data_IF_598065807339
#
_entry.id   IF_598065807339
#
_cell.length_a   1.000
_cell.length_b   1.000
_cell.length_c   1.000
_cell.angle_alpha   90.00
_cell.angle_beta   90.00
_cell.angle_gamma   90.00
#
_symmetry.space_group_name_H-M   'P 1'
#
loop_
_entity.id
_entity.type
_entity.pdbx_description
1 polymer ?
#
# COMPACT_ATOMS: atom_id res chain seq x y z
N UNK A 1 5.80 -28.65 1.07
CA UNK A 1 6.37 -28.83 2.27
C UNK A 1 5.36 -28.03 3.05
N UNK A 2 4.95 -28.44 3.76
CA UNK A 2 3.80 -27.62 4.94
C UNK A 2 4.61 -26.97 5.71
N UNK A 3 4.83 -25.80 6.08
CA UNK A 3 5.07 -24.90 6.86
C UNK A 3 3.81 -24.67 7.43
N UNK A 4 3.65 -25.63 8.72
CA UNK A 4 2.59 -24.87 9.66
C UNK A 4 2.65 -23.58 10.62
N UNK A 5 2.47 -22.95 9.72
CA UNK A 5 2.44 -21.89 10.98
C UNK A 5 1.95 -22.05 11.99
N UNK A 6 2.20 -21.80 13.14
CA UNK A 6 1.81 -21.84 14.67
C UNK A 6 0.81 -20.26 14.37
N UNK A 7 0.08 -20.09 14.86
CA UNK A 7 -0.89 -19.19 15.50
C UNK A 7 0.12 -18.53 16.67
N UNK A 8 0.09 -17.10 16.34
CA UNK A 8 0.88 -16.14 17.46
C UNK A 8 -0.30 -15.77 18.46
N UNK A 9 0.20 -15.64 20.04
CA UNK A 9 -0.42 -14.51 20.39
C UNK A 9 -1.27 -13.25 20.36
N UNK A 10 -2.15 -12.68 20.36
CA UNK A 10 -2.59 -11.71 19.53
C UNK A 10 -3.29 -11.78 18.68
N UNK A 11 -3.82 -10.69 18.12
CA UNK A 11 -5.28 -11.08 17.02
C UNK A 11 -4.75 -12.05 15.71
N UNK A 12 -4.98 -12.94 15.99
CA UNK A 12 -4.54 -14.48 15.24
C UNK A 12 -5.48 -14.29 13.49
N UNK A 13 -6.41 -13.82 13.60
CA UNK A 13 -7.50 -14.11 12.81
C UNK A 13 -8.43 -12.70 12.05
N UNK A 14 -7.77 -12.38 10.37
CA UNK A 14 -9.30 -11.73 9.93
C UNK A 14 -10.70 -11.82 9.68
N UNK A 15 -10.86 -12.93 10.46
CA UNK A 15 -12.45 -13.59 10.75
C UNK A 15 -13.24 -12.70 11.75
N UNK A 16 -14.16 -11.86 11.35
CA UNK A 16 -15.02 -11.78 12.29
C UNK A 16 -15.77 -12.41 13.06
N UNK A 17 -15.96 -12.18 14.12
CA UNK A 17 -16.77 -13.22 15.40
C UNK A 17 -18.20 -13.37 14.72
N UNK A 18 -18.51 -12.45 14.00
CA UNK A 18 -19.91 -12.35 13.66
C UNK A 18 -20.68 -13.11 11.94
N UNK A 19 -19.05 -14.26 12.06
CA UNK A 19 -19.18 -14.96 10.89
C UNK A 19 -19.81 -16.09 11.73
N UNK A 20 -20.74 -17.17 10.65
CA UNK A 20 -20.75 -18.67 11.24
C UNK A 20 -19.34 -19.48 11.10
N UNK A 21 -19.34 -20.43 11.92
CA UNK A 21 -17.90 -20.90 12.55
C UNK A 21 -17.43 -21.55 11.36
N UNK A 22 -18.29 -22.39 10.88
CA UNK A 22 -17.93 -22.83 8.88
C UNK A 22 -17.64 -21.70 7.75
N UNK A 23 -17.82 -20.56 8.02
CA UNK A 23 -17.31 -19.60 7.04
C UNK A 23 -15.65 -19.11 7.56
N UNK A 24 -15.79 -19.19 8.88
CA UNK A 24 -14.67 -18.69 9.75
C UNK A 24 -13.62 -19.63 9.50
N UNK A 25 -13.80 -20.41 9.39
CA UNK A 25 -12.70 -21.32 9.25
C UNK A 25 -12.03 -21.95 7.78
N UNK A 26 -12.72 -20.83 6.60
CA UNK A 26 -12.17 -20.56 5.37
C UNK A 26 -10.92 -19.84 5.38
N UNK A 27 -10.01 -19.69 5.19
CA UNK A 27 -8.52 -18.76 4.80
C UNK A 27 -9.24 -17.48 4.09
N UNK A 28 -9.05 -16.31 4.32
CA UNK A 28 -9.02 -15.20 4.00
C UNK A 28 -8.26 -15.28 2.75
N UNK A 29 -8.38 -14.57 1.46
CA UNK A 29 -7.27 -14.32 0.63
C UNK A 29 -6.70 -13.16 0.49
N UNK A 30 -5.41 -13.21 0.23
CA UNK A 30 -4.34 -12.81 0.22
C UNK A 30 -3.97 -11.85 2.25
N UNK A 31 -4.56 -12.98 3.20
CA UNK A 31 -4.30 -12.49 4.43
C UNK A 31 -3.11 -12.80 5.32
N UNK A 32 -2.16 -11.71 5.49
CA UNK A 32 -0.77 -11.68 6.12
C UNK A 32 -0.78 -11.16 7.79
N UNK A 33 -0.87 -12.40 8.82
CA UNK A 33 -0.74 -11.99 10.32
C UNK A 33 0.48 -12.05 10.41
N UNK A 34 1.40 -10.84 9.93
CA UNK A 34 2.87 -10.79 11.04
C UNK A 34 2.51 -9.67 11.79
N UNK A 35 4.14 -9.70 12.97
CA UNK A 35 3.92 -8.28 13.66
C UNK A 35 5.25 -8.49 13.26
N UNK A 36 5.66 -7.21 13.95
CA UNK A 36 7.10 -6.37 14.07
C UNK A 36 8.49 -7.28 14.27
N UNK A 37 8.28 -8.02 15.04
CA UNK A 37 9.82 -9.06 14.80
C UNK A 37 9.63 -9.85 13.82
N UNK A 38 8.37 -10.23 13.09
CA UNK A 38 8.54 -11.28 11.38
C UNK A 38 8.89 -10.55 10.63
N UNK A 39 8.93 -8.81 10.47
CA UNK A 39 9.41 -7.55 9.56
C UNK A 39 11.18 -8.14 8.99
N UNK A 40 10.93 -8.65 7.72
CA UNK A 40 12.62 -8.65 7.10
C UNK A 40 12.26 -7.42 6.40
N UNK A 41 13.60 -6.80 6.96
CA UNK A 41 14.85 -5.66 6.27
C UNK A 41 14.98 -5.88 4.69
N UNK A 42 15.00 -5.57 3.63
CA UNK A 42 15.67 -5.17 2.44
C UNK A 42 14.64 -6.90 1.72
N UNK A 43 13.66 -7.22 2.24
CA UNK A 43 12.37 -8.09 1.86
C UNK A 43 11.60 -7.17 0.91
N UNK A 44 11.93 -7.23 -0.12
CA UNK A 44 11.01 -7.16 -1.56
C UNK A 44 9.98 -7.91 -2.26
N UNK A 45 8.81 -6.87 -2.49
CA UNK A 45 7.74 -8.05 -3.42
C UNK A 45 7.16 -6.84 -4.40
N UNK A 46 6.41 -7.57 -5.32
CA UNK A 46 6.59 -6.95 -6.90
C UNK A 46 4.88 -7.46 -6.80
N UNK A 47 4.16 -6.09 -7.01
CA UNK A 47 2.66 -6.77 -7.08
C UNK A 47 2.49 -7.14 -9.09
N UNK A 48 1.20 -7.85 -9.18
CA UNK A 48 1.01 -7.91 -10.33
C UNK A 48 0.83 -6.79 -11.10
N UNK A 49 0.50 -6.34 -12.67
CA UNK A 49 0.62 -5.22 -13.17
C UNK A 49 -1.09 -5.13 -13.41
N UNK A 50 -1.49 -4.18 -13.57
CA UNK A 50 -2.62 -3.56 -13.84
C UNK A 50 -2.58 -2.11 -14.81
N UNK A 51 -3.61 -2.17 -16.20
CA UNK A 51 -4.02 -0.87 -17.06
C UNK A 51 -4.72 -0.42 -16.26
N UNK A 52 -4.81 1.37 -16.46
CA UNK A 52 -5.62 1.93 -15.69
C UNK A 52 -6.53 2.36 -17.21
N UNK A 53 -8.25 2.12 -16.93
CA UNK A 53 -8.96 2.56 -17.74
C UNK A 53 -9.54 3.33 -17.76
N UNK A 54 -9.83 4.50 -18.82
CA UNK A 54 -11.10 5.86 -18.74
C UNK A 54 -11.65 5.59 -17.36
N UNK A 55 -12.68 4.78 -17.64
CA UNK A 55 -13.45 4.70 -16.96
C UNK A 55 -13.46 4.75 -15.56
N UNK A 56 -12.59 4.30 -14.56
CA UNK A 56 -12.11 3.98 -13.47
C UNK A 56 -11.16 5.34 -13.30
N UNK A 57 -10.48 6.33 -14.32
CA UNK A 57 -9.55 7.04 -13.94
C UNK A 57 -10.91 8.53 -13.51
N UNK A 58 -11.93 8.61 -14.81
CA UNK A 58 -13.29 9.51 -14.19
C UNK A 58 -14.00 9.14 -13.33
N UNK A 59 -14.14 7.96 -12.93
CA UNK A 59 -15.32 7.19 -11.66
C UNK A 59 -14.41 7.40 -10.69
N UNK A 60 -12.87 7.59 -10.49
CA UNK A 60 -11.69 7.98 -9.14
C UNK A 60 -12.09 9.52 -9.20
N UNK A 61 -12.21 10.23 -10.45
CA UNK A 61 -12.05 11.82 -10.60
C UNK A 61 -13.00 12.20 -9.71
N UNK A 62 -14.07 11.80 -9.86
CA UNK A 62 -15.71 12.28 -9.64
C UNK A 62 -15.59 11.75 -7.99
N UNK A 63 -15.00 10.96 -7.69
CA UNK A 63 -15.22 10.74 -6.01
C UNK A 63 -14.85 11.49 -4.95
N UNK A 64 -12.97 12.09 -5.67
CA UNK A 64 -12.44 12.88 -5.04
C UNK A 64 -12.56 14.35 -5.50
N UNK A 65 -13.15 15.05 -6.71
CA UNK A 65 -13.65 16.03 -6.86
C UNK A 65 -12.49 16.69 -7.30
N UNK A 66 -11.65 15.93 -8.37
CA UNK A 66 -10.55 16.24 -8.95
C UNK A 66 -10.59 16.43 -10.93
N UNK A 67 -11.35 17.60 -10.56
CA UNK A 67 -11.95 18.31 -12.01
C UNK A 67 -10.71 19.12 -12.68
N UNK A 68 -9.90 19.04 -12.23
CA UNK A 68 -8.63 19.43 -13.32
C UNK A 68 -8.60 19.51 -14.34
N UNK A 69 -8.20 19.97 -15.44
CA UNK A 69 -8.40 20.14 -16.90
C UNK A 69 -7.81 19.15 -17.47
N UNK A 70 -6.53 19.01 -16.82
CA UNK A 70 -5.10 18.06 -17.71
C UNK A 70 -6.53 16.48 -17.04
N UNK A 71 -7.11 16.34 -16.41
CA UNK A 71 -7.32 14.89 -15.49
C UNK A 71 -9.38 14.70 -16.37
N UNK A 72 -9.97 15.72 -16.72
CA UNK A 72 -11.44 15.86 -17.43
C UNK A 72 -11.81 16.03 -18.37
N UNK A 73 -10.66 16.93 -19.03
CA UNK A 73 -11.17 17.94 -20.45
C UNK A 73 -10.43 17.50 -21.07
N UNK A 74 -10.22 16.56 -21.99
CA UNK A 74 -10.10 16.23 -23.52
C UNK A 74 -9.68 16.63 -24.37
N UNK A 75 -10.58 17.70 -24.81
CA UNK A 75 -10.30 19.10 -25.79
C UNK A 75 -8.93 20.12 -24.85
N UNK A 76 -9.07 20.50 -23.62
CA UNK A 76 -8.05 20.48 -23.07
C UNK A 76 -6.39 20.18 -23.39
N UNK A 77 -6.54 19.09 -23.08
CA UNK A 77 -5.42 18.18 -22.46
C UNK A 77 -4.97 17.67 -24.18
N UNK A 78 -5.28 17.93 -24.92
CA UNK A 78 -4.63 17.86 -26.76
C UNK A 78 -4.41 18.93 -26.88
N UNK A 79 -5.08 19.85 -27.02
CA UNK A 79 -4.84 21.19 -27.81
C UNK A 79 -3.91 21.96 -27.10
N UNK A 80 -3.86 22.38 -25.68
CA UNK A 80 -3.96 23.56 -25.12
C UNK A 80 -2.54 22.73 -23.40
N UNK A 81 -2.90 21.06 -23.37
CA UNK A 81 -2.19 21.07 -22.84
C UNK A 81 -0.79 20.29 -22.95
N UNK A 82 0.59 20.49 -22.04
CA UNK A 82 1.92 19.90 -22.30
C UNK A 82 1.80 18.94 -22.94
N UNK A 83 1.07 17.65 -22.34
CA UNK A 83 1.50 16.28 -22.51
C UNK A 83 0.28 15.61 -24.30
N UNK A 84 0.05 16.73 -24.08
CA UNK A 84 -1.56 15.96 -25.53
C UNK A 84 -2.14 14.88 -24.92
N UNK A 85 -2.18 14.27 -23.58
CA UNK A 85 -3.07 13.47 -23.28
C UNK A 85 -3.70 14.13 -21.98
N UNK A 86 -4.70 13.12 -21.80
CA UNK A 86 -5.19 13.11 -20.26
C UNK A 86 -4.04 12.32 -19.10
N UNK A 87 -4.15 12.88 -18.25
CA UNK A 87 -3.18 12.71 -17.04
C UNK A 87 -4.11 11.51 -16.51
N UNK A 88 -4.00 10.66 -15.50
CA UNK A 88 -4.37 9.68 -14.95
C UNK A 88 -3.51 10.95 -13.09
N UNK A 89 -4.79 11.10 -12.45
CA UNK A 89 -4.89 12.13 -11.32
C UNK A 89 -3.51 11.43 -10.38
N UNK A 90 -2.77 12.17 -10.10
CA UNK A 90 -1.84 11.94 -8.65
C UNK A 90 -2.36 10.62 -7.74
N UNK A 91 -3.02 11.45 -7.10
CA UNK A 91 -3.69 10.86 -6.04
C UNK A 91 -4.67 9.24 -6.77
N UNK A 92 -4.47 8.87 -7.85
CA UNK A 92 -4.96 7.77 -8.13
C UNK A 92 -4.13 6.73 -8.34
N UNK A 93 -3.12 7.20 -8.69
CA UNK A 93 -1.80 6.69 -9.20
C UNK A 93 -1.14 6.10 -7.62
N UNK A 94 -0.90 7.22 -6.92
CA UNK A 94 -0.77 6.87 -5.28
C UNK A 94 -1.52 5.88 -4.58
N UNK A 95 -3.17 5.75 -4.57
CA UNK A 95 -4.17 5.01 -3.81
C UNK A 95 -3.98 3.34 -4.80
N UNK A 96 -3.78 3.74 -5.82
CA UNK A 96 -3.45 2.44 -6.57
C UNK A 96 -2.20 1.71 -6.62
N UNK A 97 -1.02 2.25 -6.68
CA UNK A 97 0.51 1.88 -6.46
C UNK A 97 0.32 0.87 -4.94
N UNK A 98 -0.15 1.64 -3.89
CA UNK A 98 -0.31 1.03 -2.56
C UNK A 98 -1.11 0.16 -2.58
N UNK A 99 -2.84 -0.19 -3.09
CA UNK A 99 -3.62 -0.56 -3.28
C UNK A 99 -2.50 -2.46 -3.45
N UNK A 100 -2.24 -2.12 -5.01
CA UNK A 100 -1.56 -3.22 -5.94
C UNK A 100 -0.65 -4.03 -4.79
N UNK A 101 -0.01 -3.89 -3.36
CA UNK A 101 1.12 -4.35 -2.49
C UNK A 101 0.41 -4.19 -1.15
N UNK A 102 -0.88 -3.89 -1.31
CA UNK A 102 -1.61 -3.84 0.36
C UNK A 102 -1.80 -5.46 1.10
N UNK A 103 -1.75 -5.93 1.98
CA UNK A 103 -2.21 -6.95 2.94
C UNK A 103 -3.15 -6.45 3.65
N UNK A 104 -3.64 -7.63 4.33
CA UNK A 104 -5.03 -7.73 5.50
C UNK A 104 -4.42 -8.11 6.41
N UNK A 105 -3.37 -7.33 6.96
CA UNK A 105 -2.37 -8.16 7.91
C UNK A 105 -3.01 -6.64 8.71
N UNK A 106 -3.91 -7.68 10.06
CA UNK A 106 -4.34 -6.97 11.18
C UNK A 106 -3.69 -6.37 12.01
N UNK A 107 -2.40 -6.58 12.56
CA UNK A 107 -1.61 -6.24 13.17
C UNK A 107 -0.59 -5.20 12.73
N UNK A 108 -1.17 -4.36 11.72
CA UNK A 108 -0.43 -3.71 11.20
C UNK A 108 -1.37 -2.75 10.23
N UNK A 109 -1.16 -1.08 10.85
CA UNK A 109 -2.24 -0.16 10.32
C UNK A 109 -1.23 0.87 9.63
N UNK A 110 -1.68 1.62 8.92
CA UNK A 110 -0.90 2.94 8.59
C UNK A 110 -0.84 3.74 9.07
N UNK A 111 0.28 4.25 9.77
CA UNK A 111 0.80 6.00 10.41
C UNK A 111 1.10 6.40 9.59
N UNK A 112 1.03 6.88 8.16
CA UNK A 112 1.71 8.21 7.59
C UNK A 112 2.45 7.94 6.39
N UNK A 113 2.65 8.92 5.53
CA UNK A 113 3.62 8.69 4.47
C UNK A 113 4.20 9.73 4.69
N UNK A 114 5.64 9.24 3.91
CA UNK A 114 7.13 10.30 3.90
C UNK A 114 7.80 10.25 2.55
N UNK A 115 8.02 11.32 1.51
CA UNK A 115 8.78 11.56 0.50
C UNK A 115 7.66 11.12 -0.78
N UNK A 116 6.33 11.54 -0.43
CA UNK A 116 5.83 11.08 -1.74
C UNK A 116 6.13 12.18 -2.88
N UNK A 117 6.41 11.48 -3.76
CA UNK A 117 6.71 12.03 -4.96
C UNK A 117 5.94 11.62 -6.70
N UNK A 118 5.24 12.03 -7.26
CA UNK A 118 4.79 12.10 -8.28
C UNK A 118 6.72 12.22 -9.43
N UNK A 119 7.05 11.53 -10.07
CA UNK A 119 8.73 11.85 -10.64
C UNK A 119 7.87 12.33 -12.23
N UNK A 120 6.67 10.43 -12.70
CA UNK A 120 6.51 11.00 -14.36
C UNK A 120 5.13 10.82 -14.31
N UNK A 121 4.67 11.66 -15.40
CA UNK A 121 2.91 11.53 -15.87
C UNK A 121 2.53 9.76 -15.86
N UNK A 122 1.42 10.11 -15.76
CA UNK A 122 0.63 8.53 -16.00
C UNK A 122 -0.47 8.91 -17.05
N UNK A 123 -0.73 8.47 -18.02
CA UNK A 123 -2.04 8.31 -18.71
C UNK A 123 -2.64 7.34 -18.73
N UNK A 124 -3.99 7.47 -18.83
CA UNK A 124 -5.22 6.52 -19.39
C UNK A 124 -5.03 5.67 -20.59
N UNK A 125 -4.61 4.36 -19.82
CA UNK A 125 -4.11 3.09 -21.24
C UNK A 125 -2.87 2.79 -20.51
N UNK A 126 -2.09 3.58 -19.74
CA UNK A 126 -1.11 3.12 -18.74
C UNK A 126 -0.98 2.15 -18.16
N UNK A 127 -0.17 0.87 -17.60
CA UNK A 127 -0.36 -0.25 -17.29
C UNK A 127 0.58 0.20 -16.06
N UNK A 128 0.72 -0.24 -14.76
CA UNK A 128 1.33 0.29 -13.98
C UNK A 128 1.85 -1.09 -13.03
N UNK A 129 2.49 -0.99 -12.01
CA UNK A 129 2.88 -2.33 -11.02
C UNK A 129 3.85 -1.40 -9.85
N UNK A 130 3.72 -1.97 -8.81
CA UNK A 130 4.83 -1.60 -7.96
C UNK A 130 5.62 -2.39 -7.18
N UNK A 131 6.34 -1.91 -6.74
CA UNK A 131 7.69 -2.78 -5.88
C UNK A 131 7.76 -2.18 -4.54
N UNK A 132 7.25 -2.98 -3.54
CA UNK A 132 7.37 -2.29 -2.10
C UNK A 132 8.92 -2.99 -1.58
N UNK A 133 9.53 -2.55 -0.63
CA UNK A 133 10.78 -3.11 0.08
C UNK A 133 10.59 -2.53 1.66
N UNK A 134 10.80 -3.21 2.53
CA UNK A 134 10.68 -2.92 3.86
C UNK A 134 12.15 -2.44 4.26
N UNK A 135 12.41 -1.35 4.74
CA UNK A 135 13.17 -0.28 4.80
C UNK A 135 14.04 -0.31 6.03
N UNK A 136 13.29 -0.37 6.97
CA UNK A 136 13.42 0.20 8.09
C UNK A 136 12.83 -0.67 9.36
N UNK A 137 12.72 -0.99 10.80
CA UNK A 137 11.57 -0.91 11.59
C UNK A 137 12.77 -0.49 13.37
N UNK A 138 12.14 -0.41 13.71
CA UNK A 138 12.16 0.73 15.14
C UNK A 138 11.12 0.27 16.26
N UNK A 139 11.36 -0.06 17.33
CA UNK A 139 10.42 0.54 18.60
C UNK A 139 10.29 1.83 18.70
N UNK A 140 8.71 2.08 18.65
CA UNK A 140 8.45 3.34 19.27
C UNK A 140 7.46 3.53 20.21
N UNK A 141 6.39 2.57 20.54
CA UNK A 141 5.63 2.40 21.31
C UNK A 141 5.53 1.25 22.56
N UNK A 142 4.74 1.47 23.37
CA UNK A 142 4.81 0.36 24.61
C UNK A 142 4.28 -0.84 24.16
N UNK A 143 3.36 -0.99 23.00
CA UNK A 143 2.92 -2.45 22.76
C UNK A 143 2.83 -2.38 20.85
N UNK A 144 3.76 -1.14 19.96
CA UNK A 144 3.58 -1.16 18.65
C UNK A 144 5.38 -0.52 18.29
N UNK A 145 5.69 -1.08 17.01
CA UNK A 145 7.19 -0.17 16.62
C UNK A 145 6.32 0.28 15.05
N UNK A 146 7.31 1.15 14.87
CA UNK A 146 7.11 1.54 13.28
C UNK A 146 7.89 0.93 12.75
N UNK A 147 7.42 0.48 11.37
CA UNK A 147 8.47 0.08 9.86
C UNK A 147 8.08 0.98 9.25
N UNK A 148 9.22 1.71 8.37
CA UNK A 148 9.15 2.06 6.73
C UNK A 148 9.78 1.23 6.05
N UNK A 149 8.61 1.69 4.61
CA UNK A 149 8.91 0.69 3.93
C UNK A 149 8.39 1.54 2.60
N UNK A 150 9.23 1.18 1.79
CA UNK A 150 9.47 2.08 0.09
C UNK A 150 8.47 1.76 -0.71
N UNK A 151 7.30 2.34 -1.41
CA UNK A 151 6.91 1.88 -2.56
C UNK A 151 7.42 2.36 -3.56
N UNK A 152 7.97 1.87 -4.33
CA UNK A 152 8.04 2.38 -6.14
C UNK A 152 7.17 1.89 -6.77
N UNK A 153 6.38 2.91 -8.09
CA UNK A 153 5.41 2.35 -8.59
C UNK A 153 6.28 2.85 -10.29
N UNK A 154 5.54 2.03 -11.10
CA UNK A 154 6.01 1.82 -12.61
C UNK A 154 5.22 1.24 -13.29
N UNK A 155 5.52 2.22 -14.49
CA UNK A 155 4.74 1.91 -15.52
C UNK A 155 5.53 0.84 -16.98
N UNK A 156 4.71 0.71 -17.71
CA UNK A 156 5.18 -0.15 -18.84
C UNK A 156 6.91 -1.22 -18.90
N UNK A 157 7.17 -0.70 -19.65
CA UNK A 157 8.55 -2.16 -19.09
C UNK A 157 9.67 -1.14 -17.91
N UNK A 158 9.17 -0.23 -17.12
CA UNK A 158 9.98 0.19 -15.62
C UNK A 158 10.31 1.55 -15.06
N UNK A 159 9.75 1.98 -16.30
CA UNK A 159 10.10 3.43 -16.24
C UNK A 159 9.10 4.12 -14.71
N UNK A 160 9.60 4.26 -13.73
CA UNK A 160 9.62 4.86 -12.15
C UNK A 160 8.62 6.60 -12.60
N UNK A 161 7.38 6.28 -11.71
CA UNK A 161 6.48 7.01 -11.95
C UNK A 161 6.07 7.77 -10.79
N UNK A 162 6.18 6.77 -9.70
CA UNK A 162 5.96 7.51 -8.23
C UNK A 162 7.04 6.73 -7.10
N UNK A 163 7.47 7.56 -5.94
CA UNK A 163 7.88 7.44 -4.80
C UNK A 163 7.42 8.07 -3.48
N UNK A 164 7.43 6.39 -2.62
CA UNK A 164 6.51 6.86 -1.13
C UNK A 164 7.49 6.54 -0.15
N UNK A 165 7.36 6.49 0.73
CA UNK A 165 7.49 6.05 2.14
C UNK A 165 6.55 5.58 2.91
N UNK A 166 5.95 5.19 3.02
CA UNK A 166 5.03 4.79 4.00
C UNK A 166 5.28 4.29 5.38
N UNK A 167 5.21 4.26 6.65
CA UNK A 167 4.75 4.24 7.83
C UNK A 167 3.66 3.81 8.33
N UNK A 168 4.24 2.42 9.11
CA UNK A 168 3.34 1.06 9.49
C UNK A 168 3.45 0.96 10.75
N UNK A 169 2.53 1.67 11.75
CA UNK A 169 2.68 0.86 13.08
C UNK A 169 2.00 -0.54 13.19
N UNK A 170 2.90 -1.20 13.29
CA UNK A 170 2.57 -2.79 14.02
C UNK A 170 3.12 -3.28 15.35
N UNK A 171 1.88 -4.36 15.58
CA UNK A 171 2.07 -4.83 16.83
C UNK A 171 3.34 -5.75 17.18
N UNK A 172 3.78 -5.31 18.72
CA UNK A 172 4.47 -6.78 19.05
C UNK A 172 3.81 -7.97 19.24
N UNK A 173 4.50 -9.37 18.76
CA UNK A 173 4.28 -10.10 19.07
C UNK A 173 4.76 -10.75 21.05
N UNK A 174 5.55 -9.64 21.26
CA UNK A 174 6.17 -10.19 22.80
C UNK A 174 6.55 -8.50 23.16
N UNK A 175 5.61 -7.57 23.49
CA UNK A 175 5.74 -6.66 24.30
C UNK A 175 6.88 -5.70 25.04
N UNK A 176 7.17 -7.14 25.86
CA UNK A 176 7.95 -6.97 26.82
C UNK A 176 9.88 -6.86 26.44
N UNK A 177 10.03 -7.28 25.54
CA UNK A 177 11.14 -7.51 24.80
C UNK A 177 11.95 -6.05 24.27
N UNK A 178 10.79 -5.18 24.30
CA UNK A 178 11.09 -3.68 23.83
C UNK A 178 10.78 -2.48 24.34
N UNK A 179 10.30 -2.72 25.76
CA UNK A 179 10.14 -1.93 27.34
C UNK A 179 10.63 -1.04 27.24
N UNK A 180 12.63 -1.11 27.06
CA UNK A 180 13.32 -0.41 27.50
C UNK A 180 14.24 0.63 26.28
N UNK A 181 13.60 -0.09 25.13
CA UNK A 181 13.32 0.71 23.34
C UNK A 181 12.57 1.79 23.41
N UNK A 182 11.19 1.85 24.34
CA UNK A 182 10.26 2.47 23.63
C UNK A 182 10.38 4.11 24.65
N UNK A 183 10.20 4.83 23.86
CA UNK A 183 10.05 6.38 24.42
C UNK A 183 8.85 6.36 25.60
N UNK A 184 9.17 6.46 26.92
CA UNK A 184 8.12 6.90 28.17
C UNK A 184 7.84 8.48 27.37
N UNK A 185 6.59 8.51 27.19
CA UNK A 185 5.43 9.84 27.18
C UNK A 185 5.80 11.01 28.26
#
# INVERSE_FOLDING_TARGET
>A
MNSKHKPTVGIETTNPKSLPKEHSEIPVWNSENWFFEDVIIDHKIRSIRRTISEGEAMQFNCMVLDMHPYVGDEIFAKEEGMFNKRLVAGAMVFSYGLGLVATNCVNSFSYGYDRLRFIKPVFIGDTIYTIRTNMEKKPKYEKMGLVRTSYEVFKGKGEIVLYCEHLHSVLYKEPEKFKDQVQKK
#
